data_IF_597013661963
#
_entry.id   IF_597013661963
#
_cell.length_a   1.000
_cell.length_b   1.000
_cell.length_c   1.000
_cell.angle_alpha   90.00
_cell.angle_beta   90.00
_cell.angle_gamma   90.00
#
_symmetry.space_group_name_H-M   'P 1'
#
loop_
_entity.id
_entity.type
_entity.pdbx_description
1 polymer ?
#
# COMPACT_ATOMS: atom_id res chain seq x y z
N UNK A 1 33.17 36.71 15.44
CA UNK A 1 32.75 35.47 15.86
C UNK A 1 31.44 34.89 16.32
N UNK A 2 30.29 35.93 16.04
CA UNK A 2 29.05 35.75 16.72
C UNK A 2 27.95 35.80 15.91
N UNK A 3 27.63 34.84 15.29
CA UNK A 3 26.52 34.70 13.82
C UNK A 3 25.80 32.85 14.30
N UNK A 4 23.70 33.69 13.86
CA UNK A 4 22.95 32.48 13.66
C UNK A 4 23.17 31.88 14.48
N UNK A 5 21.32 31.46 15.27
CA UNK A 5 20.51 31.89 14.99
C UNK A 5 19.48 31.03 14.10
N UNK A 6 18.61 30.66 14.46
CA UNK A 6 17.82 29.58 13.48
C UNK A 6 17.61 28.30 13.90
N UNK A 7 16.13 28.12 14.46
CA UNK A 7 15.85 27.17 15.01
C UNK A 7 15.46 25.73 14.08
N UNK A 8 15.32 24.67 14.15
CA UNK A 8 14.03 24.31 13.35
C UNK A 8 13.31 23.21 14.37
N UNK A 9 12.26 23.53 14.46
CA UNK A 9 11.37 22.43 15.07
C UNK A 9 11.06 21.32 14.12
N UNK A 10 11.94 19.80 14.90
CA UNK A 10 11.79 18.97 13.60
C UNK A 10 9.98 18.04 14.36
N UNK A 11 9.06 18.49 13.39
CA UNK A 11 8.11 17.62 13.71
C UNK A 11 8.29 16.67 13.34
N UNK A 12 9.10 15.53 13.77
CA UNK A 12 9.08 14.33 13.66
C UNK A 12 7.72 13.33 13.72
N UNK A 13 6.99 13.56 13.08
CA UNK A 13 6.17 12.57 12.84
C UNK A 13 6.17 11.55 12.40
N UNK A 14 5.38 10.75 13.13
CA UNK A 14 6.48 8.98 13.31
C UNK A 14 6.19 8.37 11.24
N UNK A 15 7.46 8.66 11.62
CA UNK A 15 7.26 7.60 10.07
C UNK A 15 6.49 6.67 10.28
N UNK A 16 5.12 6.88 9.11
CA UNK A 16 4.32 6.30 9.08
C UNK A 16 4.76 4.73 8.26
N UNK A 17 5.29 3.93 9.30
CA UNK A 17 5.51 2.44 9.11
C UNK A 17 4.66 1.54 8.05
N UNK A 18 4.70 2.28 6.90
CA UNK A 18 4.08 0.98 5.89
C UNK A 18 4.29 -0.31 5.86
N UNK A 19 3.06 -1.35 5.76
CA UNK A 19 2.79 -2.50 6.04
C UNK A 19 3.61 -3.25 4.54
N UNK A 20 4.43 -4.08 5.07
CA UNK A 20 5.22 -5.28 4.19
C UNK A 20 4.24 -6.01 3.25
N UNK A 21 4.33 -6.22 2.31
CA UNK A 21 3.50 -7.18 1.64
C UNK A 21 3.01 -8.19 2.08
N UNK A 22 3.39 -8.90 3.23
CA UNK A 22 3.27 -10.32 3.79
C UNK A 22 1.95 -9.86 5.42
N UNK A 23 2.73 -8.67 5.75
CA UNK A 23 1.07 -7.83 6.81
C UNK A 23 0.79 -7.55 6.19
N UNK A 24 0.17 -7.00 5.01
CA UNK A 24 -0.70 -6.32 3.90
C UNK A 24 -2.14 -7.52 3.43
N UNK A 25 -1.09 -8.65 3.03
CA UNK A 25 -1.85 -9.84 2.85
C UNK A 25 -2.81 -10.40 4.05
N UNK A 26 -2.18 -10.70 5.11
CA UNK A 26 -2.33 -11.00 6.38
C UNK A 26 -3.89 -9.99 6.67
N UNK A 27 -3.58 -8.67 7.06
CA UNK A 27 -4.49 -7.91 7.13
C UNK A 27 -5.36 -8.13 6.53
N UNK A 28 -5.53 -8.18 5.47
CA UNK A 28 -6.58 -7.66 4.36
C UNK A 28 -7.21 -9.55 4.47
N UNK A 29 -6.86 -10.25 4.57
CA UNK A 29 -7.54 -11.69 4.52
C UNK A 29 -7.12 -12.43 3.11
N UNK A 30 -5.97 -11.49 2.18
CA UNK A 30 -6.13 -12.53 0.74
C UNK A 30 -4.65 -12.62 1.18
N UNK A 31 -4.18 -13.97 0.11
CA UNK A 31 -3.65 -14.54 -0.51
C UNK A 31 -2.40 -13.56 -0.76
N UNK A 32 -0.52 -13.76 -0.45
CA UNK A 32 -0.02 -13.13 -1.09
C UNK A 32 0.41 -13.20 -2.71
N UNK A 33 0.18 -14.25 -3.47
CA UNK A 33 -0.51 -14.00 -4.41
C UNK A 33 -1.18 -13.22 -5.22
N UNK A 34 -2.61 -12.95 -4.47
CA UNK A 34 -3.62 -12.15 -5.35
C UNK A 34 -2.89 -10.86 -4.79
N UNK A 35 -2.40 -10.71 -3.65
CA UNK A 35 -1.41 -9.14 -3.70
C UNK A 35 -0.87 -8.51 -4.87
N UNK A 36 -0.06 -9.75 -4.80
CA UNK A 36 1.16 -9.48 -5.98
C UNK A 36 0.20 -9.37 -7.69
N UNK A 37 -0.18 -10.40 -7.56
CA UNK A 37 -1.12 -9.95 -9.15
C UNK A 37 -1.83 -8.63 -9.01
N UNK A 38 -2.31 -8.43 -7.88
CA UNK A 38 -3.25 -6.97 -8.21
C UNK A 38 -1.88 -6.07 -8.71
N UNK A 39 -1.12 -6.21 -7.83
CA UNK A 39 0.05 -5.33 -7.94
C UNK A 39 0.84 -5.18 -9.04
N UNK A 40 1.00 -6.25 -9.56
CA UNK A 40 1.34 -6.23 -11.19
C UNK A 40 0.43 -6.09 -12.14
N UNK A 41 -0.69 -5.99 -11.92
CA UNK A 41 -1.76 -5.51 -13.18
C UNK A 41 -2.11 -4.37 -12.52
N UNK A 42 -1.91 -3.35 -11.86
CA UNK A 42 -2.17 -2.12 -11.28
C UNK A 42 -3.84 -1.67 -11.10
N UNK A 43 -3.64 -3.01 -10.91
CA UNK A 43 -4.86 -2.83 -9.61
C UNK A 43 -5.23 -1.99 -8.59
N UNK A 44 -4.62 -2.35 -8.01
CA UNK A 44 -3.90 -1.47 -6.46
C UNK A 44 -2.19 -1.49 -6.28
N UNK A 45 -1.64 -0.80 -6.80
CA UNK A 45 -0.36 -0.85 -6.42
C UNK A 45 -0.02 0.02 -4.86
N UNK A 46 1.15 -0.80 -4.15
CA UNK A 46 1.55 -0.02 -2.89
C UNK A 46 2.01 1.39 -3.11
N UNK A 47 1.62 2.31 -2.18
CA UNK A 47 1.69 3.70 -2.83
C UNK A 47 2.59 4.61 -2.01
N UNK A 48 2.95 3.65 -0.67
CA UNK A 48 5.02 4.13 0.09
C UNK A 48 5.85 3.55 -0.81
N UNK A 49 6.02 2.26 -1.21
CA UNK A 49 7.33 2.32 -2.15
C UNK A 49 6.53 0.55 -2.59
N UNK A 50 6.78 1.29 -4.42
CA UNK A 50 6.65 0.08 -5.28
C UNK A 50 7.88 -0.65 -4.73
N UNK A 51 7.82 -2.10 -5.60
CA UNK A 51 8.93 -2.76 -5.74
C UNK A 51 10.01 -2.53 -7.11
N UNK A 52 11.03 -2.19 -7.30
CA UNK A 52 11.63 -1.52 -8.65
C UNK A 52 12.81 -2.15 -9.30
N UNK A 53 13.02 -3.60 -8.09
CA UNK A 53 14.15 -4.50 -8.54
C UNK A 53 14.36 -5.59 -7.41
N UNK A 54 15.59 -6.74 -7.64
CA UNK A 54 16.11 -7.41 -6.65
C UNK A 54 16.41 -6.97 -5.57
N UNK A 55 15.42 -6.68 -4.23
CA UNK A 55 15.88 -6.36 -2.59
C UNK A 55 15.09 -5.46 -2.22
N UNK A 56 14.21 -4.84 -3.25
CA UNK A 56 13.40 -4.07 -3.15
C UNK A 56 11.83 -4.47 -2.31
N UNK A 57 11.78 -3.90 -1.49
CA UNK A 57 9.94 -4.47 -0.41
C UNK A 57 8.91 -3.58 -1.19
N UNK A 58 7.93 -3.92 -1.04
CA UNK A 58 6.76 -3.37 -1.42
C UNK A 58 6.36 -2.86 0.15
N UNK A 59 5.45 -1.62 0.39
CA UNK A 59 5.39 -1.02 1.70
C UNK A 59 3.87 0.03 1.33
N UNK A 60 2.93 -0.99 2.04
CA UNK A 60 1.42 -0.33 1.71
C UNK A 60 1.36 1.01 2.98
N UNK A 61 0.50 1.64 2.07
CA UNK A 61 -0.23 2.81 3.36
C UNK A 61 -1.25 2.32 4.16
N UNK A 62 -2.07 2.90 5.19
CA UNK A 62 -3.18 2.22 5.32
C UNK A 62 -4.59 2.42 4.67
N UNK A 63 -4.24 3.03 3.66
CA UNK A 63 -4.99 3.61 2.52
C UNK A 63 -5.24 2.52 1.34
N UNK A 64 -3.77 2.28 1.34
CA UNK A 64 -3.83 0.84 0.25
C UNK A 64 -4.86 -0.49 0.89
N UNK A 65 -4.64 -0.56 2.15
CA UNK A 65 -5.23 -1.71 2.97
C UNK A 65 -6.54 -1.55 2.60
N UNK A 66 -7.30 -0.41 3.10
CA UNK A 66 -8.54 0.00 2.81
C UNK A 66 -9.19 -0.60 1.56
N UNK A 67 -8.44 0.27 0.42
CA UNK A 67 -8.87 -0.07 -1.12
C UNK A 67 -9.09 -1.66 -1.23
N UNK A 68 -7.36 -2.17 -0.85
CA UNK A 68 -7.54 -3.85 -1.09
C UNK A 68 -8.69 -4.87 0.02
N UNK A 69 -8.97 -3.97 1.23
CA UNK A 69 -10.08 -4.73 1.76
C UNK A 69 -11.59 -4.77 0.85
N UNK A 70 -11.93 -3.39 0.21
CA UNK A 70 -13.22 -3.09 -0.62
C UNK A 70 -12.88 -4.17 -1.84
N UNK A 71 -12.00 -4.31 -2.55
CA UNK A 71 -11.83 -5.04 -3.50
C UNK A 71 -11.91 -6.59 -3.11
N UNK A 72 -11.92 -6.72 -1.70
CA UNK A 72 -12.12 -8.20 -1.37
C UNK A 72 -13.15 -8.51 -1.33
N UNK A 73 -13.78 -7.74 -0.60
CA UNK A 73 -15.50 -7.38 0.07
C UNK A 73 -16.30 -7.50 -1.54
N UNK A 74 -15.96 -6.79 -2.35
CA UNK A 74 -16.78 -7.37 -3.52
C UNK A 74 -16.41 -8.83 -4.10
N UNK A 75 -15.13 -8.86 -4.61
CA UNK A 75 -14.84 -10.14 -5.05
C UNK A 75 -15.69 -11.48 -3.99
N UNK A 76 -15.62 -11.55 -3.02
CA UNK A 76 -16.16 -12.25 -1.99
C UNK A 76 -17.87 -12.42 -2.37
N UNK A 77 -18.48 -10.99 -2.22
CA UNK A 77 -19.40 -11.20 -2.41
C UNK A 77 -19.95 -11.91 -4.17
N UNK A 78 -19.29 -12.15 -5.14
CA UNK A 78 -19.36 -12.29 -6.50
C UNK A 78 -19.24 -11.75 -7.39
N UNK A 79 -18.86 -10.52 -7.09
CA UNK A 79 -18.69 -9.53 -7.84
C UNK A 79 -17.34 -9.76 -8.86
N UNK A 80 -17.44 -9.79 -10.55
CA UNK A 80 -16.59 -10.19 -10.99
C UNK A 80 -15.49 -9.55 -10.93
N UNK A 81 -13.98 -9.80 -11.02
CA UNK A 81 -12.58 -8.96 -11.04
C UNK A 81 -12.56 -7.68 -12.30
N UNK A 82 -12.98 -7.73 -13.06
CA UNK A 82 -13.54 -7.29 -14.16
C UNK A 82 -14.27 -6.14 -13.80
N UNK A 83 -15.81 -6.30 -13.31
CA UNK A 83 -15.97 -4.77 -13.08
C UNK A 83 -15.85 -3.85 -11.82
N UNK A 84 -14.56 -4.82 -11.11
CA UNK A 84 -14.12 -4.45 -9.93
C UNK A 84 -12.78 -3.46 -10.72
N UNK A 85 -12.47 -3.80 -11.44
CA UNK A 85 -11.37 -2.93 -12.40
C UNK A 85 -12.02 -1.55 -13.05
N UNK A 86 -12.86 -1.61 -13.50
CA UNK A 86 -13.81 -0.74 -13.94
C UNK A 86 -13.87 0.23 -13.27
N UNK A 87 -14.19 0.28 -11.92
CA UNK A 87 -13.44 1.28 -10.45
C UNK A 87 -12.33 1.68 -9.74
N UNK A 88 -12.01 1.05 -10.08
CA UNK A 88 -10.58 1.20 -9.40
C UNK A 88 -9.44 1.59 -10.73
N UNK A 89 -9.67 1.23 -11.69
CA UNK A 89 -8.51 1.84 -12.29
C UNK A 89 -8.92 2.76 -13.62
#
# INVERSE_FOLDING_TARGET
>A
MTGRGGGKAVTEGVVESGFSGKRTAELVGITYRQLDYWARTDLIRPSLADAQGSGSRRAYSYQDLLELKVVKTLLDAGIRLEMVRDVFS
#
